data_IF_270048970949
#
_entry.id   IF_270048970949
#
_cell.length_a   1.000
_cell.length_b   1.000
_cell.length_c   1.000
_cell.angle_alpha   90.00
_cell.angle_beta   90.00
_cell.angle_gamma   90.00
#
_symmetry.space_group_name_H-M   'P 1'
#
loop_
_entity.id
_entity.type
_entity.pdbx_description
1 polymer ?
#
# COMPACT_ATOMS: atom_id res chain seq x y z
N UNK A 1 -2.16 0.32 6.55
CA UNK A 1 -1.27 0.94 7.17
C UNK A 1 -0.07 0.45 6.62
N UNK A 2 1.42 1.28 5.94
CA UNK A 2 2.37 0.48 5.75
C UNK A 2 3.27 1.08 6.62
N UNK A 3 3.72 0.24 7.77
CA UNK A 3 3.96 0.58 9.46
C UNK A 3 5.09 -0.36 9.08
N UNK A 4 6.45 0.22 8.24
CA UNK A 4 7.96 0.05 8.23
C UNK A 4 8.26 0.93 9.26
N UNK A 5 8.36 0.22 10.36
CA UNK A 5 8.75 0.94 11.89
C UNK A 5 10.34 1.56 11.83
N UNK A 6 10.74 2.04 10.81
CA UNK A 6 11.93 3.23 10.07
C UNK A 6 11.08 4.28 9.94
N UNK A 7 10.43 4.30 9.67
CA UNK A 7 9.87 5.49 9.05
C UNK A 7 8.71 6.68 9.53
N UNK A 8 8.77 7.94 10.41
CA UNK A 8 7.42 8.27 10.72
C UNK A 8 7.61 9.85 9.93
N UNK A 9 6.68 9.96 9.04
CA UNK A 9 6.49 11.25 8.17
C UNK A 9 4.88 11.49 8.98
N UNK A 10 5.07 13.32 8.81
CA UNK A 10 4.09 13.91 9.14
C UNK A 10 3.06 13.49 7.96
N UNK A 11 1.68 13.78 8.28
CA UNK A 11 0.41 13.62 6.68
C UNK A 11 0.78 14.89 5.74
N UNK A 12 1.72 15.71 6.07
CA UNK A 12 2.53 16.91 5.65
C UNK A 12 3.07 16.60 4.74
N UNK A 13 4.28 16.22 5.32
CA UNK A 13 5.74 15.39 4.61
C UNK A 13 5.34 14.09 3.70
N UNK A 14 4.29 13.55 3.95
CA UNK A 14 3.50 12.16 3.60
C UNK A 14 2.59 13.15 2.29
N UNK A 15 2.15 14.10 2.00
CA UNK A 15 1.32 14.80 1.21
C UNK A 15 2.34 14.99 -0.12
N UNK A 16 3.33 16.23 0.82
CA UNK A 16 4.42 16.41 -0.26
C UNK A 16 5.13 15.42 -1.09
N UNK A 17 5.59 14.32 -0.65
CA UNK A 17 6.53 13.11 -0.72
C UNK A 17 5.93 12.82 -1.87
N UNK A 18 4.62 12.13 -1.58
CA UNK A 18 3.57 10.99 -2.95
C UNK A 18 2.71 12.58 -3.95
N UNK A 19 3.08 13.84 -3.57
CA UNK A 19 2.53 14.79 -4.16
C UNK A 19 0.89 14.26 -4.49
N UNK A 20 0.31 14.02 -3.22
CA UNK A 20 -1.07 13.29 -2.94
C UNK A 20 -1.65 14.41 -1.79
N UNK A 21 -2.99 14.31 -2.52
CA UNK A 21 -3.88 14.52 -1.12
C UNK A 21 -4.21 13.93 -0.07
N UNK A 22 -4.16 14.17 1.41
CA UNK A 22 -4.24 13.25 2.34
C UNK A 22 -5.66 12.04 2.02
N UNK A 23 -6.57 12.52 1.34
CA UNK A 23 -8.19 12.39 1.17
C UNK A 23 -7.58 10.85 -0.40
N UNK A 24 -6.57 11.23 -0.99
CA UNK A 24 -6.12 10.20 -2.06
C UNK A 24 -5.37 9.36 -1.19
N UNK A 25 -4.49 9.78 -0.60
CA UNK A 25 -3.65 8.66 0.21
C UNK A 25 -4.83 7.82 1.15
N UNK A 26 -5.61 8.06 1.72
CA UNK A 26 -6.50 7.43 2.75
C UNK A 26 -7.20 6.37 1.15
N UNK A 27 -7.80 7.17 0.10
CA UNK A 27 -8.19 5.85 -0.60
C UNK A 27 -7.09 4.96 -1.14
N UNK A 28 -5.55 5.37 -1.24
CA UNK A 28 -4.72 4.29 -1.53
C UNK A 28 -5.03 3.27 -0.53
N UNK A 29 -4.74 3.24 0.52
CA UNK A 29 -4.34 2.83 2.04
C UNK A 29 -6.14 1.79 2.05
N UNK A 30 -7.36 2.19 1.68
CA UNK A 30 -8.04 1.42 1.96
C UNK A 30 -8.36 0.68 0.65
N UNK A 31 -7.51 0.97 -0.60
CA UNK A 31 -7.66 0.14 -1.65
C UNK A 31 -6.59 0.22 -2.71
N UNK A 32 -5.30 -0.87 -2.21
CA UNK A 32 -4.16 -0.58 -3.22
C UNK A 32 -3.98 -0.96 -4.45
N UNK A 33 -5.24 -1.87 -5.03
CA UNK A 33 -5.49 -2.07 -6.24
C UNK A 33 -5.17 -0.97 -7.24
N UNK A 34 -5.84 0.27 -6.69
CA UNK A 34 -6.05 1.48 -7.36
C UNK A 34 -4.85 2.59 -7.62
N UNK A 35 -3.57 2.11 -6.95
CA UNK A 35 -2.19 2.92 -7.13
C UNK A 35 -1.83 2.52 -8.58
N UNK A 36 -1.63 3.63 -9.05
CA UNK A 36 -0.19 3.73 -10.07
C UNK A 36 0.76 3.80 -10.26
N UNK A 37 1.84 3.42 -11.44
CA UNK A 37 2.90 3.07 -11.61
C UNK A 37 3.82 4.55 -11.09
N UNK A 38 3.24 5.58 -11.53
CA UNK A 38 3.85 6.35 -10.54
C UNK A 38 3.88 6.95 -8.97
N UNK A 39 2.60 6.18 -8.65
CA UNK A 39 2.13 6.26 -7.23
C UNK A 39 3.36 5.37 -6.48
N UNK A 40 3.69 4.28 -7.33
CA UNK A 40 4.62 3.08 -6.86
C UNK A 40 5.98 3.50 -6.62
N UNK A 41 6.40 4.45 -7.50
CA UNK A 41 8.03 4.91 -7.66
C UNK A 41 7.91 6.04 -6.96
N UNK A 42 6.89 7.28 -5.94
CA UNK A 42 6.81 8.19 -5.13
C UNK A 42 7.14 7.20 -3.98
N UNK A 43 6.52 6.26 -3.58
CA UNK A 43 6.28 5.44 -2.18
C UNK A 43 7.93 4.86 -2.29
N UNK A 44 8.28 4.37 -3.22
CA UNK A 44 9.82 3.31 -3.79
C UNK A 44 11.06 4.66 -3.07
N UNK A 45 11.03 5.70 -3.49
CA UNK A 45 11.75 7.00 -3.09
C UNK A 45 11.35 7.09 -1.82
N UNK A 46 10.00 7.60 -1.41
CA UNK A 46 9.99 8.13 0.06
C UNK A 46 10.61 6.97 0.74
N UNK A 47 10.55 5.88 0.72
CA UNK A 47 11.02 4.48 2.12
C UNK A 47 12.12 4.16 1.23
N UNK A 48 13.07 4.63 0.24
CA UNK A 48 14.75 4.60 -0.20
C UNK A 48 14.72 2.91 -0.14
N UNK A 49 13.79 2.38 -1.10
CA UNK A 49 13.55 1.05 -0.92
C UNK A 49 13.26 0.44 -3.01
N UNK A 50 14.10 -0.51 -3.43
CA UNK A 50 13.58 -0.79 -4.60
C UNK A 50 12.13 -0.78 -5.29
N UNK A 51 11.92 -0.53 -6.29
CA UNK A 51 10.51 -0.04 -6.67
C UNK A 51 9.73 -1.32 -6.34
N UNK A 52 11.01 -2.87 -7.50
CA UNK A 52 10.38 -4.04 -7.22
C UNK A 52 9.44 -5.03 -6.10
N UNK A 53 10.50 -4.58 -5.18
CA UNK A 53 10.16 -4.91 -3.21
C UNK A 53 8.64 -4.27 -3.10
N UNK A 54 8.48 -2.94 -3.02
CA UNK A 54 6.79 -2.30 -3.11
C UNK A 54 5.98 -2.63 -4.26
N UNK A 55 6.42 -2.99 -5.02
CA UNK A 55 5.01 -3.21 -5.99
C UNK A 55 4.99 -4.86 -5.59
N UNK A 56 5.73 -6.03 -5.04
CA UNK A 56 5.99 -7.10 -4.45
C UNK A 56 4.47 -7.34 -3.27
N UNK A 57 4.89 -5.95 -2.52
CA UNK A 57 4.00 -5.83 -1.15
C UNK A 57 2.40 -5.56 -1.97
N UNK A 58 2.35 -4.38 -2.23
CA UNK A 58 0.94 -4.08 -2.86
C UNK A 58 0.35 -5.53 -3.52
N UNK A 59 1.21 -6.11 -4.30
CA UNK A 59 0.69 -7.48 -5.00
C UNK A 59 0.10 -8.37 -4.12
N UNK A 60 0.83 -8.57 -3.04
CA UNK A 60 -0.09 -9.78 -2.02
C UNK A 60 -0.77 -8.94 -1.34
N UNK A 61 -0.83 -7.38 -0.91
CA UNK A 61 -2.15 -7.29 -0.61
C UNK A 61 -3.20 -7.25 -0.90
N UNK A 62 -3.28 -6.66 -2.65
CA UNK A 62 -4.50 -6.93 -3.49
C UNK A 62 -4.86 -8.05 -3.64
N UNK A 63 -3.65 -9.73 -3.64
CA UNK A 63 -3.87 -10.57 -3.97
C UNK A 63 -4.62 -11.17 -2.40
N UNK A 64 -4.34 -11.22 -1.55
CA UNK A 64 -5.15 -11.05 -0.27
C UNK A 64 -6.17 -10.59 0.28
N UNK A 65 -6.73 -9.33 -0.29
CA UNK A 65 -7.92 -8.18 -0.22
C UNK A 65 -8.85 -9.59 -1.20
N UNK A 66 -8.30 -10.02 -1.90
CA UNK A 66 -9.52 -10.95 -3.23
C UNK A 66 -9.99 -12.22 -2.97
N UNK A 67 -9.00 -12.68 -2.17
CA UNK A 67 -9.33 -14.14 -1.12
C UNK A 67 -10.62 -14.27 -0.58
N UNK A 68 -12.00 -15.00 -0.88
CA UNK A 68 -13.25 -15.09 -0.21
C UNK A 68 -12.94 -16.11 0.83
N UNK A 69 -13.40 -15.35 2.06
CA UNK A 69 -13.36 -16.38 3.15
C UNK A 69 -13.53 -17.40 2.85
N UNK A 70 -12.63 -18.39 2.99
CA UNK A 70 -12.49 -19.89 3.14
C UNK A 70 -13.76 -20.08 3.81
N UNK A 71 -14.87 -21.13 2.67
CA UNK A 71 -16.18 -21.68 3.63
C UNK A 71 -15.34 -22.84 4.62
N UNK A 72 -15.46 -22.86 5.80
CA UNK A 72 -14.95 -23.72 6.88
C UNK A 72 -15.70 -24.93 6.07
N UNK A 73 -14.96 -26.00 5.82
CA UNK A 73 -15.39 -27.19 5.63
C UNK A 73 -15.27 -27.75 7.23
N UNK A 74 -17.23 -28.21 7.47
CA UNK A 74 -17.55 -29.26 8.27
C UNK A 74 -17.11 -30.92 8.22
N UNK A 75 -16.41 -31.08 8.54
CA UNK A 75 -15.72 -32.37 9.03
C UNK A 75 -17.24 -33.00 9.60
N UNK A 76 -17.41 -34.27 8.84
CA UNK A 76 -18.01 -35.23 9.73
C UNK A 76 -19.44 -35.24 9.50
#
# INVERSE_FOLDING_TARGET
MLRHGRFTFTERELMEHLRMTYRTIKQREADPSTLTIAELLRVADLLDEPVHDIIAVVLAEVQGATQPPSKGTPAG
#
